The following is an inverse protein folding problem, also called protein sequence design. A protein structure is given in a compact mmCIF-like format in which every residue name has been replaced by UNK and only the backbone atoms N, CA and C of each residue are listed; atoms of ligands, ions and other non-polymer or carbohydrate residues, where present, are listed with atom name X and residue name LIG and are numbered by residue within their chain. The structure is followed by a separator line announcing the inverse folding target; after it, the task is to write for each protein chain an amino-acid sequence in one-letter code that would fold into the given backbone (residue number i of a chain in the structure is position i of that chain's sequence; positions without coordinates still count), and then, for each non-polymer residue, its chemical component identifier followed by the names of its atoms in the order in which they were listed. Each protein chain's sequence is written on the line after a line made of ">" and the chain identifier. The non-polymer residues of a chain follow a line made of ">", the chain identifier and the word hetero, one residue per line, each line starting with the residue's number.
data_IF_244829752595
#
_entry.id   IF_244829752595
#
_cell.length_a   1.000
_cell.length_b   1.000
_cell.length_c   1.000
_cell.angle_alpha   90.00
_cell.angle_beta   90.00
_cell.angle_gamma   90.00
#
_symmetry.space_group_name_H-M   'P 1'
#
loop_
_entity.id
_entity.type
_entity.pdbx_description
1 polymer ?
#
# COMPACT_ATOMS: atom_id res chain seq x y z
N UNK A 1 -14.88 -0.78 -0.77
CA UNK A 1 -13.22 -0.23 -1.52
C UNK A 1 -13.89 -0.67 -2.90
N UNK A 2 -13.49 -0.21 -3.64
CA UNK A 2 -13.42 -0.95 -5.59
C UNK A 2 -11.59 -1.71 -5.77
N UNK A 3 -11.65 -2.12 -6.52
CA UNK A 3 -10.75 -2.43 -7.29
C UNK A 3 -10.34 -1.60 -8.89
N UNK A 4 -9.45 -0.70 -8.56
CA UNK A 4 -9.54 0.58 -9.50
C UNK A 4 -8.25 0.42 -11.05
N UNK A 5 -8.65 1.23 -12.49
CA UNK A 5 -7.01 1.10 -12.63
C UNK A 5 -5.92 1.54 -12.49
N UNK A 6 -4.50 1.47 -12.92
CA UNK A 6 -3.37 2.33 -12.00
C UNK A 6 -3.70 3.51 -12.59
N UNK A 7 -4.08 4.08 -13.21
CA UNK A 7 -4.58 5.73 -14.18
C UNK A 7 -5.38 6.47 -13.36
N UNK A 8 -6.29 5.92 -12.71
CA UNK A 8 -7.10 6.41 -12.00
C UNK A 8 -7.17 7.14 -10.63
N UNK A 9 -5.89 6.39 -10.17
CA UNK A 9 -4.95 6.99 -9.26
C UNK A 9 -3.83 8.05 -9.00
N UNK A 10 -3.40 7.86 -10.14
CA UNK A 10 -2.22 8.88 -10.56
C UNK A 10 -2.54 10.40 -9.55
N UNK A 11 -3.44 11.25 -9.93
CA UNK A 11 -4.01 12.05 -9.85
C UNK A 11 -3.58 11.85 -8.21
N UNK A 12 -4.36 11.42 -7.26
CA UNK A 12 -4.12 11.26 -5.84
C UNK A 12 -2.80 10.87 -5.30
N UNK A 13 -2.08 10.28 -6.06
CA UNK A 13 -0.48 9.67 -5.63
C UNK A 13 0.30 10.92 -6.17
N UNK A 14 -0.05 11.46 -7.34
CA UNK A 14 1.06 12.58 -7.08
C UNK A 14 0.43 13.59 -6.04
N UNK A 15 -0.59 13.91 -5.89
CA UNK A 15 -0.25 14.71 -5.29
C UNK A 15 -0.12 14.44 -3.56
N UNK A 16 -0.10 13.41 -3.29
CA UNK A 16 0.11 13.14 -2.10
C UNK A 16 1.40 12.35 -1.85
N UNK A 17 1.80 12.09 -2.84
CA UNK A 17 3.39 11.23 -2.51
C UNK A 17 4.42 11.86 -3.65
N UNK A 18 4.00 12.31 -4.63
CA UNK A 18 5.65 12.47 -5.61
C UNK A 18 4.83 13.96 -6.10
N UNK A 19 4.34 15.17 -5.19
CA UNK A 19 3.77 16.52 -5.56
C UNK A 19 4.80 17.07 -6.92
N UNK A 20 6.53 16.46 -7.36
CA UNK A 20 7.05 16.97 -8.34
C UNK A 20 6.47 16.40 -9.47
N UNK A 21 6.34 14.78 -9.38
CA UNK A 21 6.27 14.09 -10.61
C UNK A 21 4.99 14.98 -11.91
N UNK A 22 5.35 14.19 -13.31
CA UNK A 22 4.47 14.20 -14.35
C UNK A 22 3.13 13.14 -13.73
N UNK A 23 1.94 13.22 -14.26
CA UNK A 23 0.53 12.58 -14.83
C UNK A 23 1.17 11.45 -15.25
N UNK A 24 2.09 11.78 -16.70
CA UNK A 24 2.16 10.50 -17.14
C UNK A 24 3.98 9.92 -16.32
N UNK A 25 4.53 10.48 -15.71
CA UNK A 25 5.34 9.72 -14.87
C UNK A 25 4.68 9.03 -13.59
N UNK A 26 3.57 8.38 -13.21
CA UNK A 26 2.92 7.85 -12.26
C UNK A 26 3.34 6.55 -12.52
N UNK A 27 3.05 6.22 -13.59
CA UNK A 27 2.92 4.23 -13.75
C UNK A 27 4.12 4.05 -13.18
N UNK A 28 4.21 2.83 -12.93
CA UNK A 28 5.17 2.17 -11.97
C UNK A 28 5.57 0.54 -12.59
N UNK A 29 6.67 0.01 -12.77
CA UNK A 29 7.20 -1.33 -12.69
C UNK A 29 6.01 -2.26 -12.12
N UNK A 30 5.94 -2.96 -13.15
CA UNK A 30 5.10 -3.98 -12.51
C UNK A 30 3.08 -3.70 -12.39
N UNK A 31 3.10 -2.80 -12.97
CA UNK A 31 1.43 -2.33 -13.12
C UNK A 31 0.97 -3.39 -14.34
N UNK A 32 1.44 -3.87 -15.43
CA UNK A 32 1.41 -4.83 -16.04
C UNK A 32 1.28 -6.27 -15.48
N UNK A 33 1.01 -6.72 -14.28
CA UNK A 33 0.84 -8.22 -13.60
C UNK A 33 -0.40 -7.90 -13.68
N UNK A 34 -0.76 -9.20 -13.80
CA UNK A 34 -2.52 -9.37 -13.77
C UNK A 34 -2.72 -9.48 -11.48
N UNK A 35 -1.66 -9.91 -11.50
CA UNK A 35 -1.98 -10.15 -9.66
C UNK A 35 -1.85 -8.91 -8.86
N UNK A 36 -0.93 -7.50 -9.72
CA UNK A 36 -1.23 -6.20 -9.32
C UNK A 36 -2.59 -5.88 -9.25
N UNK A 37 -2.67 -4.77 -8.02
CA UNK A 37 -4.16 -4.51 -8.06
C UNK A 37 -4.07 -2.99 -7.23
N UNK A 38 -4.66 -2.16 -7.53
CA UNK A 38 -5.17 -1.20 -7.03
C UNK A 38 -6.30 -1.22 -6.41
N UNK A 39 -6.34 -0.74 -4.71
CA UNK A 39 -7.37 -1.07 -4.50
C UNK A 39 -7.58 0.88 -3.67
N UNK A 40 -9.43 1.31 -4.23
CA UNK A 40 -9.31 2.89 -3.87
C UNK A 40 -11.03 2.75 -3.18
N UNK A 41 -11.03 4.05 -1.96
CA UNK A 41 -12.04 4.48 -1.97
C UNK A 41 -12.41 5.61 -2.21
N UNK A 42 -13.79 4.96 -3.27
CA UNK A 42 -14.56 6.09 -4.05
C UNK A 42 -15.35 7.32 -2.78
N UNK A 43 -15.27 8.53 -2.96
CA UNK A 43 -16.41 9.24 -3.12
C UNK A 43 -16.76 9.94 -3.86
N UNK A 44 -17.40 11.19 -3.86
CA UNK A 44 -18.77 11.69 -4.56
C UNK A 44 -18.13 11.63 -5.99
N UNK A 45 -19.20 11.08 -6.97
CA UNK A 45 -18.61 11.35 -9.08
C UNK A 45 -17.19 10.74 -8.83
N UNK A 46 -17.16 9.38 -8.14
CA UNK A 46 -16.18 8.60 -8.35
C UNK A 46 -14.88 9.31 -8.26
N UNK A 47 -14.63 10.14 -7.17
CA UNK A 47 -13.31 10.88 -6.78
C UNK A 47 -12.49 10.02 -6.41
N UNK A 48 -11.18 9.62 -6.33
CA UNK A 48 -10.13 9.10 -5.04
C UNK A 48 -9.85 9.33 -3.58
N UNK A 49 -10.70 9.18 -3.03
CA UNK A 49 -10.40 9.47 -1.93
C UNK A 49 -9.26 9.23 -0.51
N UNK A 50 -8.99 7.69 -1.46
CA UNK A 50 -8.00 6.80 -0.77
C UNK A 50 -7.77 5.89 -1.31
N UNK A 51 -6.46 5.57 -1.63
CA UNK A 51 -5.73 4.24 -2.27
C UNK A 51 -4.53 3.70 -1.91
N UNK A 52 -3.94 2.14 -2.30
CA UNK A 52 -2.87 1.58 -1.82
C UNK A 52 -2.98 0.81 -3.25
N UNK A 53 -1.89 0.19 -3.22
CA UNK A 53 -0.98 -0.25 -4.45
C UNK A 53 -0.92 -2.23 -3.93
N UNK A 54 -1.06 -3.34 -4.14
CA UNK A 54 -0.56 -4.31 -3.44
C UNK A 54 -0.11 -5.18 -5.25
N UNK A 55 0.89 -5.77 -4.61
CA UNK A 55 1.14 -6.56 -5.82
C UNK A 55 2.58 -7.98 -5.10
N UNK A 56 2.24 -9.26 -5.81
CA UNK A 56 3.46 -10.47 -5.44
C UNK A 56 4.47 -9.79 -5.12
N UNK A 57 5.34 -9.59 -4.42
CA UNK A 57 6.94 -9.62 -4.48
C UNK A 57 7.86 -9.87 -3.36
N UNK A 58 8.95 -10.64 -2.79
CA UNK A 58 9.64 -11.46 -2.15
C UNK A 58 9.66 -10.25 -0.86
N UNK A 59 9.57 -10.54 0.08
CA UNK A 59 9.83 -9.64 1.28
C UNK A 59 11.23 -9.85 1.57
N UNK A 60 11.91 -8.27 1.28
CA UNK A 60 13.34 -8.79 1.73
C UNK A 60 13.73 -9.37 3.35
N UNK A 61 12.95 -9.26 3.89
CA UNK A 61 13.40 -9.17 5.49
C UNK A 61 13.11 -11.01 5.89
N UNK A 62 11.83 -11.70 4.67
CA UNK A 62 11.86 -13.34 4.85
C UNK A 62 12.16 -13.64 3.29
N UNK A 63 13.29 -13.60 2.85
CA UNK A 63 13.68 -14.37 1.74
C UNK A 63 13.01 -15.25 0.95
N UNK A 64 13.26 -16.58 2.05
CA UNK A 64 12.88 -17.51 1.80
C UNK A 64 11.30 -18.07 1.45
N UNK A 65 10.24 -17.03 1.76
CA UNK A 65 9.10 -17.43 1.59
C UNK A 65 8.73 -16.93 0.32
N UNK A 66 7.63 -17.55 -0.43
CA UNK A 66 7.42 -17.39 -1.83
C UNK A 66 5.97 -16.83 -1.97
N UNK A 67 5.08 -16.75 -0.63
CA UNK A 67 3.56 -16.37 -0.57
C UNK A 67 3.65 -14.86 0.11
N UNK A 68 4.70 -14.18 -0.41
CA UNK A 68 4.95 -12.48 0.00
C UNK A 68 4.35 -11.70 -0.84
N UNK A 69 3.29 -10.47 -0.51
CA UNK A 69 2.60 -9.17 -0.59
C UNK A 69 3.36 -7.86 -0.61
N UNK A 70 3.34 -6.99 -1.48
CA UNK A 70 4.03 -5.91 -0.96
C UNK A 70 2.81 -4.76 -1.41
N UNK A 71 2.41 -4.18 0.33
CA UNK A 71 1.64 -2.84 0.10
C UNK A 71 2.31 -1.48 -0.19
N UNK A 72 2.25 -1.15 -1.11
CA UNK A 72 3.11 0.11 -1.69
C UNK A 72 1.86 1.35 -2.02
N UNK A 73 2.61 2.46 -2.19
CA UNK A 73 1.65 3.62 -2.74
C UNK A 73 0.18 4.11 -1.91
N UNK A 74 0.66 3.98 -0.91
CA UNK A 74 -0.83 3.78 -0.12
C UNK A 74 -0.82 5.89 0.01
N UNK A 75 -1.87 6.29 -0.34
CA UNK A 75 -2.77 7.88 -0.36
C UNK A 75 -3.57 8.20 0.11
N UNK A 76 -4.06 8.91 1.10
CA UNK A 76 -5.09 9.59 1.29
C UNK A 76 -5.06 11.17 1.47
N UNK A 77 -6.53 11.61 0.59
CA UNK A 77 -6.27 13.02 0.07
C UNK A 77 -6.61 13.60 1.35
N UNK A 78 -6.10 15.03 1.47
CA UNK A 78 -5.53 15.66 2.77
C UNK A 78 -7.14 16.01 3.66
N UNK A 79 -8.35 16.30 3.00
CA UNK A 79 -9.07 16.54 3.59
C UNK A 79 -10.24 15.13 4.21
N UNK A 80 -10.09 13.80 3.52
CA UNK A 80 -10.35 12.82 3.59
C UNK A 80 -9.36 11.73 5.17
N UNK A 81 -8.77 12.85 5.18
CA UNK A 81 -7.85 11.98 6.75
C UNK A 81 -8.28 11.56 7.82
N UNK A 82 -7.84 11.18 8.48
CA UNK A 82 -8.87 10.46 9.85
C UNK A 82 -10.35 9.46 9.93
N UNK A 83 -10.97 9.60 8.77
CA UNK A 83 -12.30 8.60 8.30
C UNK A 83 -12.10 7.85 8.29
N UNK A 84 -10.69 6.83 8.88
CA UNK A 84 -10.71 5.29 8.79
C UNK A 84 -10.46 5.28 6.97
N UNK A 85 -10.64 5.89 6.03
CA UNK A 85 -10.61 4.72 4.42
C UNK A 85 -9.44 4.26 4.61
N UNK A 86 -7.73 4.64 5.25
CA UNK A 86 -6.73 4.12 5.29
C UNK A 86 -6.73 2.61 5.79
N UNK A 87 -7.18 2.75 7.22
CA UNK A 87 -7.30 1.36 7.53
C UNK A 87 -8.12 0.25 6.89
N UNK A 88 -9.15 0.85 6.24
CA UNK A 88 -10.38 0.15 5.35
C UNK A 88 -9.22 -0.30 4.72
N UNK A 89 -8.96 0.46 3.62
CA UNK A 89 -7.96 -0.16 2.37
C UNK A 89 -7.01 -1.55 2.40
N UNK A 90 -6.10 -1.24 4.19
CA UNK A 90 -5.25 -2.41 4.31
C UNK A 90 -6.20 -3.32 4.85
N UNK A 91 -7.43 -3.65 5.48
CA UNK A 91 -7.82 -4.71 5.97
C UNK A 91 -8.91 -5.21 4.38
N UNK A 92 -8.90 -4.50 3.45
CA UNK A 92 -9.02 -5.41 2.18
C UNK A 92 -7.91 -5.59 1.71
N UNK A 93 -7.09 -5.57 1.50
CA UNK A 93 -5.59 -5.59 1.53
C UNK A 93 -5.55 -7.51 1.60
N UNK A 94 -5.41 -6.97 3.15
CA UNK A 94 -5.59 -8.49 4.23
C UNK A 94 -6.40 -9.52 3.71
N UNK A 95 -7.56 -8.75 3.83
CA UNK A 95 -8.90 -10.19 3.18
C UNK A 95 -8.27 -10.78 1.53
N UNK A 96 -7.82 -9.79 0.94
CA UNK A 96 -7.34 -10.39 -0.73
C UNK A 96 -6.67 -11.46 -0.54
N UNK A 97 -5.54 -11.50 0.27
CA UNK A 97 -4.28 -12.38 0.49
C UNK A 97 -4.89 -13.67 1.16
N UNK A 98 -5.59 -13.60 2.34
CA UNK A 98 -6.76 -14.82 3.03
C UNK A 98 -6.93 -15.26 1.80
N UNK A 99 -7.99 -15.08 1.43
CA UNK A 99 -9.10 -15.09 0.17
C UNK A 99 -8.10 -15.90 -1.16
N UNK A 100 -6.68 -16.01 -1.15
CA UNK A 100 -5.52 -16.67 -2.01
C UNK A 100 -5.17 -17.36 -1.09
N UNK A 101 -4.65 -18.01 -0.26
CA UNK A 101 -4.29 -18.77 0.87
C UNK A 101 -3.52 -18.55 2.04
N UNK A 102 -3.82 -17.38 2.28
CA UNK A 102 -2.61 -16.33 3.30
C UNK A 102 -1.61 -15.93 2.49
N UNK A 103 -0.42 -15.58 3.51
CA UNK A 103 1.16 -15.45 3.19
C UNK A 103 1.47 -14.36 4.20
N UNK A 104 2.24 -13.50 3.47
CA UNK A 104 3.24 -12.50 4.46
C UNK A 104 3.36 -11.34 3.70
N UNK A 105 2.32 -10.15 4.18
CA UNK A 105 1.93 -8.98 3.87
C UNK A 105 3.22 -8.05 4.45
N UNK A 106 3.64 -7.38 3.34
CA UNK A 106 4.50 -6.19 3.96
C UNK A 106 4.80 -4.94 3.01
N UNK A 107 5.41 -3.86 3.84
CA UNK A 107 5.50 -2.54 3.11
C UNK A 107 7.01 -1.86 3.79
N UNK A 108 7.23 -0.78 3.48
CA UNK A 108 8.44 0.02 3.31
C UNK A 108 7.45 1.37 4.11
N UNK A 109 7.34 1.46 5.42
CA UNK A 109 6.33 2.64 6.14
C UNK A 109 7.12 3.66 6.62
N UNK A 110 6.87 4.86 6.23
CA UNK A 110 7.52 5.77 6.60
C UNK A 110 7.75 5.81 7.67
N UNK A 111 8.66 6.16 8.60
CA UNK A 111 8.36 6.19 10.31
C UNK A 111 7.55 6.91 10.55
N UNK A 112 6.74 8.25 10.35
CA UNK A 112 5.35 8.46 11.02
C UNK A 112 4.34 8.17 10.99
N UNK A 113 4.24 7.00 9.81
CA UNK A 113 3.13 6.35 9.65
C UNK A 113 3.38 4.63 9.97
N UNK A 114 4.28 4.46 10.67
CA UNK A 114 4.43 3.08 12.12
C UNK A 114 3.30 3.40 12.65
N UNK A 115 2.87 4.10 13.37
CA UNK A 115 1.66 3.52 14.53
C UNK A 115 0.93 2.98 13.72
N UNK A 116 0.25 3.53 12.69
CA UNK A 116 -1.25 3.57 11.71
C UNK A 116 -0.43 1.83 11.26
N UNK A 117 0.66 1.43 11.07
CA UNK A 117 0.53 -0.08 10.39
C UNK A 117 0.47 -0.82 11.78
N UNK A 118 1.18 -0.32 12.81
CA UNK A 118 1.09 -1.23 14.09
C UNK A 118 -0.63 -1.23 14.29
N UNK A 119 -1.41 -0.47 14.17
CA UNK A 119 -2.79 -0.32 14.59
C UNK A 119 -3.36 -1.52 13.61
N UNK A 120 -2.97 -1.28 12.69
CA UNK A 120 -3.18 -2.67 11.44
C UNK A 120 -3.11 -3.93 11.31
N UNK A 121 -2.04 -3.82 12.47
CA UNK A 121 -1.88 -5.60 12.70
C UNK A 121 -0.22 -5.78 12.35
N UNK A 122 0.90 -5.02 11.79
CA UNK A 122 1.34 -4.79 11.77
C UNK A 122 3.06 -4.65 12.24
N UNK A 123 4.02 -5.56 11.88
CA UNK A 123 5.09 -5.49 13.54
C UNK A 123 6.35 -5.36 12.35
N UNK A 124 7.37 -4.19 13.13
CA UNK A 124 8.92 -3.93 12.20
C UNK A 124 9.87 -4.97 12.14
N UNK A 125 9.90 -5.04 10.94
CA UNK A 125 11.13 -6.26 10.54
C UNK A 125 12.64 -5.78 11.03
N UNK A 126 12.61 -5.11 11.85
CA UNK A 126 14.05 -4.24 12.55
C UNK A 126 14.74 -3.24 11.73
N UNK A 127 14.56 -3.63 9.90
CA UNK A 127 15.16 -2.63 9.24
C UNK A 127 14.63 -1.01 9.13
N UNK A 128 15.42 -0.09 9.14
CA UNK A 128 15.32 1.26 9.32
C UNK A 128 16.28 1.68 8.38
N UNK A 129 15.93 3.04 7.34
CA UNK A 129 16.62 3.68 6.72
C UNK A 129 16.17 5.03 6.57
N UNK A 130 17.09 5.45 5.69
CA UNK A 130 16.83 7.38 5.43
C UNK A 130 16.75 6.83 3.98
N UNK A 131 15.17 7.34 3.47
CA UNK A 131 14.78 7.08 1.77
C UNK A 131 15.38 8.82 1.59
N UNK A 132 16.47 8.46 0.72
CA UNK A 132 16.69 10.29 -0.08
C UNK A 132 16.04 11.11 -0.55
N UNK A 133 14.56 10.35 -1.22
CA UNK A 133 13.09 11.08 -1.89
C UNK A 133 12.30 11.03 -0.67
N UNK A 134 12.23 10.17 0.33
CA UNK A 134 10.87 9.89 1.61
C UNK A 134 11.10 10.36 2.91
N UNK A 135 12.41 10.53 2.91
CA UNK A 135 12.85 10.43 4.70
C UNK A 135 12.35 9.01 5.17
N UNK A 136 12.54 8.82 6.40
CA UNK A 136 13.24 7.87 7.12
C UNK A 136 12.35 6.86 6.82
N UNK A 137 12.44 5.59 6.77
CA UNK A 137 11.62 4.31 6.56
C UNK A 137 11.87 3.23 7.76
N UNK A 138 11.24 2.39 7.95
CA UNK A 138 10.92 0.54 8.38
C UNK A 138 10.48 -0.06 7.87
N UNK A 139 11.25 -1.21 7.80
CA UNK A 139 10.58 -2.23 7.22
C UNK A 139 9.45 -3.40 8.11
N UNK A 140 8.44 -3.17 7.65
CA UNK A 140 7.08 -3.95 8.46
C UNK A 140 6.22 -4.70 7.67
N UNK A 141 6.08 -5.79 8.23
CA UNK A 141 5.30 -7.61 7.79
C UNK A 141 3.84 -7.53 8.77
N UNK A 142 3.51 -8.36 8.60
CA UNK A 142 2.00 -8.76 8.93
C UNK A 142 1.78 -10.36 8.11
N UNK A 143 1.84 -11.27 9.14
CA UNK A 143 1.38 -12.59 8.87
C UNK A 143 -0.55 -12.46 8.64
N UNK A 144 -0.84 -13.05 7.35
CA UNK A 144 -2.10 -13.24 7.11
C UNK A 144 -2.55 -14.55 6.71
N UNK A 145 -3.63 -15.03 7.47
CA UNK A 145 -3.93 -16.35 7.77
C UNK A 145 -4.81 -16.78 6.55
N UNK A 146 -4.56 -17.90 6.01
CA UNK A 146 -6.32 -18.11 5.02
C UNK A 146 -7.44 -18.18 5.48
N UNK A 147 -8.33 -17.69 4.70
CA UNK A 147 -9.97 -17.86 5.13
C UNK A 147 -10.26 -19.06 5.06
#
# INVERSE_FOLDING_TARGET
>A
MSRVPAEATYALRRAVLRPRLRLADMAMPGDDDPATVYLAVLGAADDILSTLRLQPVPCPWSPARTDAWQLRSMATAKHARGLGHGAALVAAAVRRIADQGGGLLWCNARVPAEPFYVRAGFTAAEHRWDDLEFGPHVGMVQEVPAS
#
